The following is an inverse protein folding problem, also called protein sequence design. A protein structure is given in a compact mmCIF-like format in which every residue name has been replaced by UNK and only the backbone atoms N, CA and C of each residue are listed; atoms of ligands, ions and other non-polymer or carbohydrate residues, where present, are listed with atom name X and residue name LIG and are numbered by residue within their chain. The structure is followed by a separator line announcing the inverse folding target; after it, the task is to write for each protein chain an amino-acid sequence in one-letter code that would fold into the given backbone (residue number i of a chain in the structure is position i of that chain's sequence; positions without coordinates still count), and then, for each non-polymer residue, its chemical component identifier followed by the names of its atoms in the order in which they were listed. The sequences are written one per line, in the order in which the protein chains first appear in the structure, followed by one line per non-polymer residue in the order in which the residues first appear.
data_IF_421001080930
#
_entry.id   IF_421001080930
#
_cell.length_a   1.000
_cell.length_b   1.000
_cell.length_c   1.000
_cell.angle_alpha   90.00
_cell.angle_beta   90.00
_cell.angle_gamma   90.00
#
_symmetry.space_group_name_H-M   'P 1'
#
loop_
_entity.id
_entity.type
_entity.pdbx_description
1 polymer ?
#
# COMPACT_ATOMS: atom_id res chain seq x y z
N UNK A 1 -13.31 33.08 -18.02
CA UNK A 1 -13.42 31.45 -17.64
C UNK A 1 -12.19 31.32 -16.93
N UNK A 2 -11.04 31.88 -16.17
CA UNK A 2 -9.79 30.94 -15.54
C UNK A 2 -10.76 30.64 -13.94
N UNK A 3 -11.18 31.58 -13.51
CA UNK A 3 -11.85 30.95 -11.96
C UNK A 3 -12.30 30.02 -11.20
N UNK A 4 -12.87 29.21 -12.77
CA UNK A 4 -13.84 28.13 -12.29
C UNK A 4 -13.00 26.88 -12.59
N UNK A 5 -11.70 26.94 -13.04
CA UNK A 5 -11.18 25.70 -13.68
C UNK A 5 -9.55 25.79 -12.31
N UNK A 6 -9.74 26.47 -11.13
CA UNK A 6 -8.73 26.36 -10.15
C UNK A 6 -9.20 25.51 -9.23
N UNK A 7 -10.11 25.49 -9.08
CA UNK A 7 -10.73 24.60 -8.06
C UNK A 7 -10.50 22.62 -8.86
N UNK A 8 -10.36 22.46 -9.41
CA UNK A 8 -10.39 21.24 -10.53
C UNK A 8 -9.04 21.11 -10.74
N UNK A 9 -8.33 22.13 -10.60
CA UNK A 9 -6.59 21.67 -11.13
C UNK A 9 -5.81 21.30 -9.58
N UNK A 10 -6.38 22.00 -8.38
CA UNK A 10 -5.73 21.59 -7.07
C UNK A 10 -6.00 20.12 -7.13
N UNK A 11 -7.27 20.19 -7.19
CA UNK A 11 -7.90 18.03 -6.88
C UNK A 11 -6.82 17.12 -8.11
N UNK A 12 -6.54 17.91 -9.24
CA UNK A 12 -6.11 17.23 -10.01
C UNK A 12 -4.14 16.61 -9.91
N UNK A 13 -3.85 17.85 -9.47
CA UNK A 13 -2.67 17.86 -8.29
C UNK A 13 -2.43 16.97 -7.44
N UNK A 14 -3.55 16.78 -6.62
CA UNK A 14 -2.93 15.86 -5.72
C UNK A 14 -3.31 14.41 -5.96
N UNK A 15 -4.46 14.39 -6.91
CA UNK A 15 -4.54 12.63 -7.58
C UNK A 15 -2.62 12.77 -8.49
N UNK A 16 -2.74 13.72 -8.54
CA UNK A 16 -1.28 12.86 -9.56
C UNK A 16 -0.01 12.68 -8.76
N UNK A 17 0.22 13.14 -7.56
CA UNK A 17 0.66 12.84 -6.46
C UNK A 17 0.51 11.37 -5.71
N UNK A 18 -0.57 11.45 -5.81
CA UNK A 18 -0.92 10.26 -5.23
C UNK A 18 -0.90 8.86 -6.15
N UNK A 19 -0.42 9.11 -7.59
CA UNK A 19 -0.17 8.00 -8.59
C UNK A 19 1.27 7.33 -8.15
N UNK A 20 2.05 8.72 -7.03
CA UNK A 20 3.23 7.94 -6.76
C UNK A 20 3.07 6.79 -6.36
N UNK A 21 2.31 6.49 -5.07
CA UNK A 21 2.20 6.22 -3.89
C UNK A 21 1.45 4.65 -4.30
N UNK A 22 0.49 4.88 -5.38
CA UNK A 22 -0.27 3.60 -6.15
C UNK A 22 0.64 2.82 -6.77
N UNK A 23 1.59 3.64 -7.29
CA UNK A 23 2.42 2.83 -8.44
C UNK A 23 3.02 2.67 -7.95
N UNK A 24 4.18 2.83 -6.84
CA UNK A 24 4.87 2.20 -5.95
C UNK A 24 3.97 0.94 -4.81
N UNK A 25 3.53 1.26 -4.49
CA UNK A 25 2.34 0.04 -3.82
C UNK A 25 2.47 -0.82 -4.64
N UNK A 26 1.65 -1.00 -5.42
CA UNK A 26 1.77 -1.90 -6.87
C UNK A 26 2.92 -2.83 -6.92
N UNK A 27 3.99 -1.83 -6.93
CA UNK A 27 5.11 -2.56 -7.43
C UNK A 27 5.76 -3.72 -6.33
N UNK A 28 5.56 -3.15 -5.11
CA UNK A 28 5.87 -4.03 -3.85
C UNK A 28 5.04 -5.14 -3.47
N UNK A 29 3.29 -5.11 -3.97
CA UNK A 29 2.57 -6.15 -3.80
C UNK A 29 3.23 -7.50 -5.32
N UNK A 30 3.52 -7.13 -6.49
CA UNK A 30 3.88 -7.54 -7.18
C UNK A 30 5.35 -8.50 -6.83
N UNK A 31 6.36 -7.55 -6.14
CA UNK A 31 7.79 -8.33 -5.56
C UNK A 31 7.04 -8.97 -4.79
N UNK A 32 6.80 -8.93 -3.84
CA UNK A 32 5.90 -9.82 -2.56
C UNK A 32 5.46 -11.03 -2.98
N UNK A 33 4.56 -11.29 -3.97
CA UNK A 33 4.02 -12.25 -4.88
C UNK A 33 5.26 -13.14 -5.00
N UNK A 34 6.24 -12.30 -6.01
CA UNK A 34 7.72 -13.41 -6.77
C UNK A 34 7.98 -13.45 -5.19
N UNK A 35 8.54 -12.85 -4.58
CA UNK A 35 9.47 -13.07 -3.37
C UNK A 35 9.00 -14.32 -2.48
N UNK A 36 7.24 -14.90 -1.92
CA UNK A 36 6.56 -15.84 -1.70
C UNK A 36 6.46 -16.87 -2.19
N UNK A 37 6.65 -16.82 -3.41
CA UNK A 37 7.10 -18.14 -4.52
C UNK A 37 7.77 -18.65 -4.39
N UNK A 38 9.24 -18.13 -3.65
CA UNK A 38 10.46 -18.39 -3.79
C UNK A 38 11.01 -18.80 -2.75
N UNK A 39 10.36 -18.20 -1.56
CA UNK A 39 11.08 -18.42 -0.10
C UNK A 39 9.57 -18.83 0.74
N UNK A 40 8.42 -19.31 0.41
CA UNK A 40 7.26 -19.95 0.82
C UNK A 40 6.50 -18.58 2.35
N UNK A 41 7.40 -17.36 2.13
CA UNK A 41 7.06 -16.48 3.21
C UNK A 41 7.09 -14.66 2.81
N UNK A 42 6.41 -14.27 3.04
CA UNK A 42 6.51 -12.61 2.67
C UNK A 42 7.76 -12.03 3.25
N UNK A 43 8.12 -10.70 2.76
CA UNK A 43 9.77 -9.96 2.72
C UNK A 43 9.12 -9.07 3.42
N UNK A 44 10.19 -8.54 4.32
CA UNK A 44 10.24 -8.31 5.88
C UNK A 44 11.06 -6.78 5.37
N UNK A 45 11.62 -7.05 4.43
CA UNK A 45 12.69 -5.85 4.27
C UNK A 45 13.24 -5.39 2.29
N UNK A 46 13.17 -4.74 2.24
CA UNK A 46 13.04 -3.60 0.76
C UNK A 46 14.16 -4.65 -0.30
N UNK A 47 15.46 -5.29 1.02
CA UNK A 47 16.66 -5.65 0.19
C UNK A 47 16.09 -6.97 -0.23
N UNK A 48 15.34 -7.61 0.97
CA UNK A 48 15.07 -9.43 -0.04
C UNK A 48 13.37 -8.69 -1.36
N UNK A 49 13.40 -7.67 -1.25
CA UNK A 49 12.37 -7.32 -2.61
C UNK A 49 13.17 -6.96 -3.48
N UNK A 50 14.33 -6.73 -3.44
CA UNK A 50 15.01 -5.75 -4.32
C UNK A 50 14.09 -4.73 -5.20
N UNK A 51 13.29 -4.01 -4.19
CA UNK A 51 12.34 -2.54 -4.27
C UNK A 51 12.67 -2.04 -3.62
N UNK A 52 13.64 -0.55 -4.44
CA UNK A 52 14.08 0.28 -3.67
C UNK A 52 13.00 1.30 -3.10
N UNK A 53 12.86 1.59 -1.90
CA UNK A 53 11.94 2.28 -1.29
C UNK A 53 11.72 3.49 -0.96
N UNK A 54 11.56 4.51 -1.81
CA UNK A 54 11.82 6.13 -1.83
C UNK A 54 11.39 6.45 -0.31
N UNK A 55 11.77 7.59 -0.18
CA UNK A 55 11.92 8.19 1.20
C UNK A 55 12.39 9.66 1.64
N UNK A 56 11.11 10.31 2.18
CA UNK A 56 12.01 12.08 2.02
C UNK A 56 13.01 12.01 2.91
N UNK A 57 13.17 11.22 3.81
CA UNK A 57 15.01 11.69 4.37
C UNK A 57 15.85 11.52 3.34
N UNK A 58 15.60 10.43 2.55
CA UNK A 58 16.73 9.99 1.20
C UNK A 58 16.84 10.85 0.04
N UNK A 59 15.61 11.60 0.44
CA UNK A 59 15.53 12.67 -0.73
C UNK A 59 15.44 11.89 -1.90
N UNK A 60 14.39 11.13 -2.07
CA UNK A 60 14.58 10.03 -2.86
C UNK A 60 12.91 10.05 -3.50
N UNK A 61 11.66 10.41 -2.43
CA UNK A 61 10.75 10.69 -2.85
C UNK A 61 10.41 12.20 -2.31
N UNK A 62 9.29 12.44 -3.02
CA UNK A 62 9.19 14.36 -2.85
C UNK A 62 7.69 14.36 -1.72
N UNK A 63 6.84 13.41 -2.12
CA UNK A 63 5.42 13.17 -1.34
C UNK A 63 5.10 12.21 -0.19
N UNK A 64 5.74 11.01 -0.35
CA UNK A 64 5.79 10.09 0.31
C UNK A 64 6.84 9.37 1.11
N UNK A 65 6.68 9.00 2.10
CA UNK A 65 7.51 7.69 2.58
C UNK A 65 7.04 6.70 2.58
N UNK A 66 7.68 4.90 2.04
CA UNK A 66 7.29 4.01 2.01
C UNK A 66 7.89 3.05 2.96
N UNK A 67 7.60 2.30 3.77
CA UNK A 67 7.42 1.36 4.50
C UNK A 67 7.00 0.20 4.60
N UNK A 68 7.66 -1.26 4.46
CA UNK A 68 7.29 -2.53 4.63
C UNK A 68 6.74 -2.62 6.02
N UNK A 69 5.79 -3.44 6.08
CA UNK A 69 5.40 -4.20 7.78
C UNK A 69 5.61 -5.15 7.83
N UNK A 70 6.25 -5.41 9.08
CA UNK A 70 6.54 -6.57 9.89
C UNK A 70 5.46 -7.40 10.46
N UNK A 71 6.04 -9.18 10.71
CA UNK A 71 5.15 -9.79 11.08
C UNK A 71 4.27 -11.09 10.14
N UNK A 72 4.92 -11.10 9.14
CA UNK A 72 4.98 -12.36 8.40
C UNK A 72 3.24 -13.07 7.92
N UNK A 73 2.35 -12.61 8.46
CA UNK A 73 1.43 -13.43 7.82
C UNK A 73 0.78 -12.61 6.51
N UNK A 74 1.00 -11.09 6.36
CA UNK A 74 0.70 -10.36 4.97
C UNK A 74 1.73 -9.70 4.42
N UNK A 75 2.02 -10.25 2.79
CA UNK A 75 2.94 -8.99 2.82
C UNK A 75 2.62 -7.53 2.10
N UNK A 76 3.39 -6.35 3.11
CA UNK A 76 2.59 -5.29 3.38
C UNK A 76 3.06 -3.92 3.43
N UNK A 77 2.66 -2.98 2.82
CA UNK A 77 3.52 -1.69 2.60
C UNK A 77 2.40 -0.59 2.94
N UNK A 78 2.87 0.81 3.07
CA UNK A 78 2.48 1.91 3.73
C UNK A 78 3.62 2.44 3.10
N UNK A 79 2.20 3.76 2.24
CA UNK A 79 2.96 5.08 1.72
C UNK A 79 2.12 6.58 2.60
N UNK A 80 2.96 6.77 3.62
CA UNK A 80 2.76 7.92 3.75
C UNK A 80 2.85 9.25 3.90
N UNK A 81 2.35 10.41 3.65
CA UNK A 81 2.46 11.71 3.62
C UNK A 81 2.03 12.79 4.65
N UNK A 82 3.11 12.96 5.17
CA UNK A 82 3.44 13.39 6.96
C UNK A 82 2.42 15.19 6.38
N UNK A 83 2.11 15.73 5.38
CA UNK A 83 1.55 16.65 4.89
C UNK A 83 -0.02 16.48 4.01
N UNK A 84 -0.63 15.97 4.04
CA UNK A 84 -1.49 14.83 3.29
C UNK A 84 -2.37 16.17 3.11
N UNK A 85 -2.72 17.13 3.96
CA UNK A 85 -3.66 18.49 4.02
C UNK A 85 -3.26 19.00 2.97
N UNK A 86 -1.88 19.87 3.24
CA UNK A 86 -1.18 20.75 2.45
C UNK A 86 -1.01 20.44 0.90
N UNK A 87 -0.91 19.05 0.82
CA UNK A 87 -0.42 18.40 -0.39
C UNK A 87 -1.53 17.82 -1.16
N UNK A 88 -2.89 18.14 -0.55
CA UNK A 88 -3.86 17.48 -1.16
C UNK A 88 -3.70 15.70 -1.43
N UNK A 89 -3.23 15.22 -1.03
CA UNK A 89 -3.05 13.98 -0.99
C UNK A 89 -3.45 13.03 0.15
N UNK A 90 -3.44 11.47 0.21
CA UNK A 90 -4.07 10.84 0.92
C UNK A 90 -2.97 9.41 1.36
N UNK A 91 -2.79 8.95 2.22
CA UNK A 91 -2.14 7.24 2.86
C UNK A 91 -2.44 6.67 1.93
N UNK A 92 -1.40 5.77 1.44
CA UNK A 92 -2.37 4.09 1.17
C UNK A 92 -1.41 3.38 1.98
N UNK A 93 -2.39 1.79 1.86
CA UNK A 93 -1.48 0.88 2.37
C UNK A 93 -1.93 -0.45 1.51
N UNK A 94 -0.68 -1.34 0.96
CA UNK A 94 -0.96 -1.86 0.08
C UNK A 94 -0.78 -3.70 0.96
N UNK A 95 -1.53 -4.86 0.10
CA UNK A 95 -1.44 -5.98 0.84
C UNK A 95 -1.30 -6.78 0.10
N UNK A 96 -0.84 -8.09 0.61
CA UNK A 96 -0.46 -9.23 -0.38
C UNK A 96 -0.74 -10.25 0.47
N UNK A 97 -1.52 -11.02 -0.29
CA UNK A 97 -2.45 -12.81 1.11
C UNK A 97 -1.71 -13.84 -0.17
N UNK A 98 -1.49 -15.01 -0.07
CA UNK A 98 -1.86 -16.00 -0.28
C UNK A 98 -2.67 -16.98 0.11
N UNK A 99 -3.50 -17.96 -0.65
CA UNK A 99 -4.15 -18.96 -0.32
C UNK A 99 -3.54 -20.08 -0.64
N UNK A 100 -3.32 -20.99 0.07
CA UNK A 100 -2.51 -22.50 -0.53
C UNK A 100 -3.86 -23.67 -0.29
N UNK A 101 -5.20 -23.38 -0.14
CA UNK A 101 -6.17 -23.92 -0.66
C UNK A 101 -6.38 -23.63 -2.19
N UNK A 102 -6.46 -22.54 -2.56
CA UNK A 102 -6.66 -22.21 -3.93
C UNK A 102 -5.55 -21.97 -4.81
N UNK A 103 -4.37 -22.17 -4.62
CA UNK A 103 -2.94 -21.51 -5.09
C UNK A 103 -2.56 -20.39 -5.57
N UNK A 104 -3.38 -19.78 -5.07
CA UNK A 104 -3.67 -18.14 -5.25
C UNK A 104 -3.88 -16.98 -4.55
N UNK A 105 -2.55 -15.64 -5.19
CA UNK A 105 -2.51 -14.50 -4.74
C UNK A 105 -3.67 -13.98 -4.73
N UNK A 106 -3.78 -12.75 -4.25
CA UNK A 106 -4.50 -11.71 -3.85
C UNK A 106 -4.27 -10.79 -3.13
N UNK A 107 -4.19 -9.28 -3.93
CA UNK A 107 -3.39 -8.07 -3.80
C UNK A 107 -4.56 -7.34 -3.80
N UNK A 108 -3.96 -6.14 -2.93
CA UNK A 108 -4.96 -4.95 -2.20
C UNK A 108 -4.44 -3.82 -2.12
N UNK A 109 -4.61 -2.27 -2.98
CA UNK A 109 -4.30 -1.33 -2.76
C UNK A 109 -5.69 -0.21 -1.85
N UNK A 110 -5.15 -0.30 -0.62
CA UNK A 110 -6.36 0.81 0.11
C UNK A 110 -5.85 2.19 0.10
N UNK A 111 -6.81 3.10 0.39
CA UNK A 111 -6.39 4.43 0.52
C UNK A 111 -7.18 4.85 1.62
N UNK A 112 -6.77 5.66 2.51
CA UNK A 112 -6.41 5.98 3.58
C UNK A 112 -7.05 8.01 3.79
N UNK A 113 -8.05 8.10 4.76
CA UNK A 113 -7.78 9.48 4.66
C UNK A 113 -6.82 10.65 5.06
N UNK A 114 -6.22 9.93 6.40
CA UNK A 114 -4.99 10.95 7.01
C UNK A 114 -4.41 9.81 7.76
N UNK A 115 -3.30 9.68 8.33
CA UNK A 115 -2.33 9.16 9.18
C UNK A 115 -3.02 8.19 9.74
N UNK A 116 -1.91 7.08 9.27
CA UNK A 116 -1.80 5.52 9.48
C UNK A 116 -0.72 5.16 10.49
N UNK A 117 -0.65 5.97 11.55
CA UNK A 117 0.16 5.37 13.07
C UNK A 117 -0.72 4.38 13.41
N UNK A 118 0.23 3.19 12.76
CA UNK A 118 -0.26 1.87 13.32
C UNK A 118 -1.29 1.14 12.43
N UNK A 119 -0.72 1.36 10.87
CA UNK A 119 -1.71 0.28 10.13
C UNK A 119 -2.40 -0.96 10.15
N UNK A 120 -1.10 -1.78 10.03
CA UNK A 120 -1.70 -3.35 9.93
C UNK A 120 -2.71 -3.72 11.17
N UNK A 121 -3.41 -4.75 10.32
CA UNK A 121 -4.76 -4.70 11.39
C UNK A 121 -6.47 -4.08 11.38
N UNK A 122 -5.81 -2.89 11.12
CA UNK A 122 -6.44 -1.59 11.28
C UNK A 122 -7.16 -0.81 10.18
N UNK A 123 -6.52 -1.29 8.84
CA UNK A 123 -6.79 -0.37 7.64
C UNK A 123 -6.63 -1.68 6.42
N UNK A 124 -5.80 -3.02 7.06
CA UNK A 124 -5.64 -4.10 6.07
C UNK A 124 -6.16 -5.33 7.21
N UNK A 125 -6.83 -6.55 6.27
CA UNK A 125 -7.14 -7.26 7.24
C UNK A 125 -6.10 -8.53 7.09
N UNK A 126 -5.77 -9.23 8.30
CA UNK A 126 -4.65 -9.79 8.55
C UNK A 126 -4.63 -11.22 8.35
N UNK A 127 -5.23 -11.85 7.57
CA UNK A 127 -5.65 -13.47 7.38
C UNK A 127 -4.38 -14.28 6.38
N UNK A 128 -3.17 -13.38 5.98
CA UNK A 128 -2.42 -13.20 4.55
C UNK A 128 -1.83 -14.66 4.43
N UNK A 129 -1.82 -15.18 4.91
CA UNK A 129 -1.47 -17.10 4.53
C UNK A 129 -2.86 -17.44 4.86
N UNK A 130 -3.36 -18.24 3.93
CA UNK A 130 -4.85 -18.82 4.16
C UNK A 130 -5.23 -20.44 3.85
N UNK A 131 -4.85 -21.18 5.36
CA UNK A 131 -4.64 -22.12 5.32
C UNK A 131 -5.46 -23.30 5.46
N UNK A 132 -7.53 -22.62 5.09
CA UNK A 132 -8.21 -23.18 5.28
C UNK A 132 -9.01 -22.73 3.97
N UNK A 133 -9.93 -23.44 3.75
CA UNK A 133 -10.99 -22.55 3.34
C UNK A 133 -12.15 -21.91 3.15
N UNK A 134 -11.69 -21.73 4.90
CA UNK A 134 -12.56 -20.55 5.10
C UNK A 134 -12.08 -19.20 5.36
N UNK A 135 -10.82 -18.71 5.41
CA UNK A 135 -9.88 -17.94 5.05
C UNK A 135 -10.44 -16.58 3.87
N UNK A 136 -10.44 -15.45 4.74
CA UNK A 136 -10.90 -14.29 3.52
C UNK A 136 -9.47 -13.76 3.31
N UNK A 137 -9.30 -13.69 1.89
CA UNK A 137 -8.46 -12.46 1.13
C UNK A 137 -7.99 -11.24 2.03
N UNK A 138 -6.95 -11.26 1.67
CA UNK A 138 -6.40 -9.48 1.63
C UNK A 138 -7.51 -8.29 1.35
N UNK A 139 -8.00 -7.90 2.11
CA UNK A 139 -8.80 -6.77 2.14
C UNK A 139 -8.71 -5.26 2.85
N UNK A 140 -9.30 -4.34 2.10
CA UNK A 140 -9.16 -3.24 3.12
C UNK A 140 -10.05 -3.05 3.84
N UNK A 141 -9.67 -2.53 5.87
CA UNK A 141 -10.36 -2.58 6.79
C UNK A 141 -10.58 -1.50 7.09
N UNK A 142 -11.33 -1.24 8.15
CA UNK A 142 -11.52 0.22 9.07
C UNK A 142 -12.08 1.08 7.86
N UNK A 143 -11.87 2.56 8.27
CA UNK A 143 -11.74 3.93 7.63
C UNK A 143 -11.05 3.71 6.08
N UNK A 144 -10.41 2.57 6.00
CA UNK A 144 -9.57 2.57 4.44
C UNK A 144 -10.81 2.01 3.22
N UNK A 145 -10.29 2.27 1.92
CA UNK A 145 -10.97 2.49 0.87
C UNK A 145 -9.99 1.55 -0.15
N UNK A 146 -10.96 0.16 -0.80
CA UNK A 146 -9.94 0.01 -1.76
C UNK A 146 -10.22 1.06 -3.60
N UNK A 147 -8.51 0.75 -3.97
CA UNK A 147 -8.73 1.21 -4.77
C UNK A 147 -8.54 0.82 -5.71
N UNK A 148 -9.81 1.02 -6.82
CA UNK A 148 -9.81 0.48 -8.11
C UNK A 148 -8.96 0.73 -9.23
#
# INVERSE_FOLDING_TARGET
LAAVALPNLLGQVGKARESEAKSQVGAVNRAQQSYYTENTAFAETADDLEVPLPSKAAGTSKYYDFTLGSGGAVGSILALNANNDKDGTRDYIGGTSYNTTDRAFATVVCRVNKDVTGAFGTHLTNEGIITSGSGTNVACAGTSKAVK
#
